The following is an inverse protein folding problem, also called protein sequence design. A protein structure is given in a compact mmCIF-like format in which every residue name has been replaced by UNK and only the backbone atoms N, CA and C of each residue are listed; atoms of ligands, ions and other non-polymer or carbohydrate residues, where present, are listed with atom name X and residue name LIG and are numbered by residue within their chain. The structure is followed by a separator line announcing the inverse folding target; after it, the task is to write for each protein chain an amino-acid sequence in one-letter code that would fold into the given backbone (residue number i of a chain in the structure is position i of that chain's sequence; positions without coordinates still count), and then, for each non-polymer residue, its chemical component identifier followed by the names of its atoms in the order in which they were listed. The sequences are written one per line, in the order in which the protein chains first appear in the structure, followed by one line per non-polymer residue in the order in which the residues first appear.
data_IF_838870493049
#
_entry.id   IF_838870493049
#
_cell.length_a   1.000
_cell.length_b   1.000
_cell.length_c   1.000
_cell.angle_alpha   90.00
_cell.angle_beta   90.00
_cell.angle_gamma   90.00
#
_symmetry.space_group_name_H-M   'P 1'
#
loop_
_entity.id
_entity.type
_entity.pdbx_description
1 polymer ?
#
# COMPACT_ATOMS: atom_id res chain seq x y z
N UNK A 1 -24.16 -10.03 -1.93
CA UNK A 1 -24.49 -8.48 -1.42
C UNK A 1 -23.48 -9.10 0.50
N UNK A 2 -22.84 -8.40 0.63
CA UNK A 2 -21.63 -8.77 2.07
C UNK A 2 -21.79 -7.10 2.90
N UNK A 3 -21.49 -7.93 4.39
CA UNK A 3 -20.74 -6.67 5.23
C UNK A 3 -19.97 -6.80 5.62
N UNK A 4 -19.44 -5.92 5.41
CA UNK A 4 -17.56 -5.56 5.12
C UNK A 4 -17.09 -4.51 6.37
N UNK A 5 -16.45 -5.05 7.31
CA UNK A 5 -15.62 -4.27 7.96
C UNK A 5 -14.21 -4.06 7.88
N UNK A 6 -14.00 -2.60 7.97
CA UNK A 6 -12.73 -1.90 7.06
C UNK A 6 -11.95 -1.13 8.17
N UNK A 7 -10.94 -1.73 8.63
CA UNK A 7 -9.93 -1.38 8.97
C UNK A 7 -9.02 -0.30 8.62
N UNK A 8 -9.17 1.16 8.81
CA UNK A 8 -8.68 1.91 7.65
C UNK A 8 -9.14 2.81 6.77
N UNK A 9 -10.44 2.43 7.20
CA UNK A 9 -11.06 3.07 5.92
C UNK A 9 -11.12 4.68 5.04
N UNK A 10 -10.70 5.49 6.28
CA UNK A 10 -10.06 6.76 5.90
C UNK A 10 -8.78 7.18 5.80
N UNK A 11 -8.10 6.06 4.98
CA UNK A 11 -6.78 6.24 4.30
C UNK A 11 -6.98 6.49 2.80
N UNK A 12 -5.43 6.38 2.29
CA UNK A 12 -5.83 7.03 0.79
C UNK A 12 -6.54 5.74 -0.22
N UNK A 13 -6.80 4.54 0.46
CA UNK A 13 -7.12 3.14 0.20
C UNK A 13 -8.40 3.47 0.05
N UNK A 14 -9.03 3.15 1.63
CA UNK A 14 -9.84 3.49 2.10
C UNK A 14 -10.90 4.89 1.72
N UNK A 15 -10.29 5.73 1.21
CA UNK A 15 -11.15 7.09 0.52
C UNK A 15 -11.95 6.36 -0.60
N UNK A 16 -11.12 5.66 -1.24
CA UNK A 16 -11.36 5.24 -2.64
C UNK A 16 -12.14 3.70 -3.12
N UNK A 17 -12.07 2.85 -2.14
CA UNK A 17 -12.44 1.71 -1.25
C UNK A 17 -13.94 1.62 -0.75
N UNK A 18 -14.52 2.71 -0.25
CA UNK A 18 -15.67 2.64 0.34
C UNK A 18 -16.78 2.90 -0.39
N UNK A 19 -16.88 4.37 -0.78
CA UNK A 19 -17.65 4.33 -2.00
C UNK A 19 -17.73 3.32 -3.47
N UNK A 20 -16.55 2.82 -3.62
CA UNK A 20 -17.05 1.49 -5.12
C UNK A 20 -17.61 0.16 -3.94
N UNK A 21 -17.51 0.21 -3.16
CA UNK A 21 -18.22 -1.15 -2.09
C UNK A 21 -19.35 -0.79 -2.25
N UNK A 22 -20.23 0.08 -1.45
CA UNK A 22 -21.38 1.30 -1.38
C UNK A 22 -22.33 1.21 -2.92
N UNK A 23 -21.63 1.35 -4.06
CA UNK A 23 -22.45 1.92 -5.41
C UNK A 23 -22.44 0.07 -5.51
N UNK A 24 -21.60 -0.77 -5.41
CA UNK A 24 -21.91 -2.62 -5.80
C UNK A 24 -22.99 -3.13 -4.89
N UNK A 25 -23.55 -2.28 -3.37
CA UNK A 25 -24.73 -2.65 -2.42
C UNK A 25 -24.37 -3.39 -1.49
N UNK A 26 -22.91 -3.78 -0.78
CA UNK A 26 -22.53 -4.09 0.05
C UNK A 26 -22.73 -3.25 0.85
N UNK A 27 -23.12 -3.66 2.45
CA UNK A 27 -23.01 -2.84 3.75
C UNK A 27 -21.63 -2.23 4.49
N UNK A 28 -20.93 -1.34 4.16
CA UNK A 28 -19.55 -0.91 5.08
C UNK A 28 -19.92 -0.56 6.03
N UNK A 29 -19.12 -1.16 7.16
CA UNK A 29 -18.55 -0.51 8.19
C UNK A 29 -16.78 0.06 8.55
N UNK A 30 -16.46 1.31 8.58
CA UNK A 30 -15.72 2.03 8.08
C UNK A 30 -15.19 2.18 9.63
N UNK A 31 -13.93 2.04 9.62
CA UNK A 31 -12.98 2.72 11.20
C UNK A 31 -12.02 3.78 10.93
N UNK A 32 -12.07 4.93 11.80
CA UNK A 32 -11.42 6.17 11.62
C UNK A 32 -11.42 5.93 13.02
N UNK A 33 -9.78 6.66 13.50
CA UNK A 33 -9.57 7.12 14.85
C UNK A 33 -9.68 8.51 15.13
N UNK A 34 -10.45 9.35 13.95
CA UNK A 34 -10.87 10.69 14.43
C UNK A 34 -12.55 10.70 14.30
N UNK A 35 -13.03 11.54 15.25
CA UNK A 35 -14.54 11.49 14.92
C UNK A 35 -15.09 11.81 13.37
N UNK A 36 -13.99 13.07 13.46
CA UNK A 36 -14.87 14.40 12.44
C UNK A 36 -14.22 13.30 10.84
N UNK A 37 -13.73 12.10 10.96
CA UNK A 37 -13.50 11.42 9.50
C UNK A 37 -14.31 10.12 9.48
N UNK A 38 -14.83 9.55 10.65
CA UNK A 38 -16.29 8.97 10.83
C UNK A 38 -17.34 9.24 10.67
N UNK A 39 -17.62 10.79 10.81
CA UNK A 39 -18.75 11.66 10.09
C UNK A 39 -18.58 11.39 8.18
N UNK A 40 -17.57 11.80 7.82
CA UNK A 40 -17.09 11.53 6.38
C UNK A 40 -17.68 10.37 6.13
N UNK A 41 -17.10 8.90 6.81
CA UNK A 41 -17.82 8.24 6.38
C UNK A 41 -18.90 7.58 6.38
N UNK A 42 -20.37 8.16 7.67
CA UNK A 42 -21.17 8.40 7.49
C UNK A 42 -22.07 8.84 6.11
N UNK A 43 -21.36 10.03 5.59
CA UNK A 43 -21.94 10.95 4.88
C UNK A 43 -21.94 10.84 3.48
N UNK A 44 -20.68 9.33 3.55
CA UNK A 44 -20.58 8.50 2.11
C UNK A 44 -21.04 7.08 1.88
N UNK A 45 -22.12 7.15 2.77
CA UNK A 45 -23.01 5.92 3.05
C UNK A 45 -22.80 4.83 3.52
N UNK A 46 -21.30 4.55 4.33
CA UNK A 46 -21.02 3.48 5.57
C UNK A 46 -21.52 4.14 6.93
N UNK A 47 -21.51 2.87 7.80
CA UNK A 47 -21.80 2.86 9.14
C UNK A 47 -20.34 3.16 9.54
N UNK A 48 -19.61 4.11 10.42
CA UNK A 48 -18.60 4.64 10.99
C UNK A 48 -18.14 4.12 12.34
N UNK A 49 -17.50 3.72 12.93
CA UNK A 49 -16.76 3.22 14.49
C UNK A 49 -15.45 3.98 14.49
N UNK A 50 -15.40 4.98 15.34
CA UNK A 50 -14.45 5.26 16.43
C UNK A 50 -13.42 4.12 16.80
N UNK A 51 -12.37 3.78 16.44
CA UNK A 51 -11.44 2.67 16.66
C UNK A 51 -10.05 3.17 16.30
N UNK A 52 -9.06 2.60 17.64
CA UNK A 52 -7.69 2.64 17.22
C UNK A 52 -7.70 1.03 16.70
N UNK A 53 -6.93 0.62 16.01
CA UNK A 53 -6.86 -0.96 15.85
C UNK A 53 -5.58 -1.97 16.95
N UNK A 54 -5.11 -0.77 17.59
CA UNK A 54 -3.64 -1.42 18.60
C UNK A 54 -4.43 -1.58 19.85
N UNK A 55 -5.67 -1.15 20.21
CA UNK A 55 -6.29 -1.74 20.89
C UNK A 55 -7.21 -3.02 20.48
N UNK A 56 -7.10 -4.29 21.00
CA UNK A 56 -7.30 -5.46 20.88
C UNK A 56 -8.89 -5.61 21.31
N UNK A 57 -9.13 -4.88 22.75
CA UNK A 57 -10.39 -5.49 23.23
C UNK A 57 -11.40 -4.60 22.82
N UNK A 58 -11.07 -3.05 21.95
CA UNK A 58 -12.03 -2.35 21.02
C UNK A 58 -12.18 -2.98 20.00
N UNK A 59 -10.96 -3.35 19.28
CA UNK A 59 -11.23 -4.15 17.72
C UNK A 59 -12.31 -5.64 18.25
N UNK A 60 -12.20 -6.55 19.19
CA UNK A 60 -13.04 -7.57 19.28
C UNK A 60 -14.49 -6.75 19.65
N UNK A 61 -14.78 -6.20 20.58
CA UNK A 61 -15.93 -5.64 20.45
C UNK A 61 -16.82 -5.05 19.45
N UNK A 62 -16.04 -4.12 18.88
CA UNK A 62 -16.23 -3.57 17.45
C UNK A 62 -16.48 -4.51 16.33
N UNK A 63 -15.96 -5.47 16.08
CA UNK A 63 -15.90 -6.69 15.02
C UNK A 63 -17.11 -7.58 15.33
N UNK A 64 -17.27 -8.00 16.88
CA UNK A 64 -18.74 -8.66 17.20
C UNK A 64 -19.58 -7.92 16.93
N UNK A 65 -19.76 -6.82 17.65
CA UNK A 65 -21.17 -5.44 17.41
C UNK A 65 -21.26 -5.49 15.88
N UNK A 66 -20.39 -5.56 14.97
CA UNK A 66 -20.39 -5.46 13.36
C UNK A 66 -20.99 -6.68 12.59
N UNK A 67 -20.48 -7.77 13.02
CA UNK A 67 -21.24 -9.26 12.75
C UNK A 67 -20.53 -8.98 11.10
N UNK A 68 -19.26 -8.87 10.61
CA UNK A 68 -18.95 -8.68 9.16
C UNK A 68 -18.61 -10.09 8.55
N UNK A 69 -18.99 -10.04 7.35
CA UNK A 69 -19.00 -11.38 6.19
C UNK A 69 -17.40 -11.45 5.96
N UNK A 70 -17.01 -10.14 5.95
CA UNK A 70 -15.64 -9.64 5.33
C UNK A 70 -14.80 -8.69 6.43
N UNK A 71 -13.50 -8.81 6.39
CA UNK A 71 -12.90 -7.84 7.23
C UNK A 71 -11.73 -7.21 6.04
N UNK A 72 -11.10 -6.08 6.20
CA UNK A 72 -10.28 -5.40 5.54
C UNK A 72 -9.55 -4.86 6.06
N UNK A 73 -8.17 -5.20 6.20
CA UNK A 73 -7.16 -4.64 6.69
C UNK A 73 -6.37 -3.65 6.36
N UNK A 74 -6.59 -2.19 5.98
CA UNK A 74 -6.05 -1.06 5.03
C UNK A 74 -5.53 -0.19 6.12
N UNK A 75 -5.39 -0.32 7.30
CA UNK A 75 -4.61 0.76 8.63
C UNK A 75 -3.34 0.56 8.33
N UNK A 76 -3.16 1.76 8.27
CA UNK A 76 -1.50 2.42 8.15
C UNK A 76 -1.61 3.38 8.76
N UNK A 77 0.26 4.01 9.01
CA UNK A 77 0.77 5.33 9.47
C UNK A 77 1.56 5.99 8.16
N UNK A 78 1.12 5.97 7.08
CA UNK A 78 1.69 6.10 5.95
C UNK A 78 1.98 8.06 5.53
N UNK A 79 1.24 8.47 6.07
CA UNK A 79 1.14 10.08 5.77
C UNK A 79 2.05 10.60 6.06
N UNK A 80 2.81 11.93 5.24
CA UNK A 80 3.70 12.39 5.58
C UNK A 80 5.31 11.52 6.01
N UNK A 81 5.25 10.23 6.03
CA UNK A 81 6.40 9.84 6.26
C UNK A 81 7.28 9.50 4.78
N UNK A 82 8.83 10.66 5.25
CA UNK A 82 9.94 10.65 4.20
C UNK A 82 11.45 10.56 4.62
N UNK A 83 11.19 10.16 5.87
CA UNK A 83 12.81 10.12 6.82
C UNK A 83 13.43 8.44 6.59
N UNK A 84 13.94 8.32 4.82
CA UNK A 84 14.38 7.09 4.80
C UNK A 84 15.68 6.59 5.04
N UNK A 85 16.29 7.60 6.12
CA UNK A 85 17.67 7.41 7.20
C UNK A 85 16.95 6.47 8.06
N UNK A 86 16.11 6.74 8.90
CA UNK A 86 15.65 6.21 9.90
C UNK A 86 14.40 5.40 9.64
N UNK A 87 14.22 4.49 8.68
CA UNK A 87 13.75 4.06 7.88
C UNK A 87 12.49 3.18 8.93
N UNK A 88 13.34 2.65 9.53
CA UNK A 88 11.92 1.67 11.13
C UNK A 88 11.67 2.14 12.17
N UNK A 89 12.23 3.50 11.99
CA UNK A 89 11.78 4.02 12.66
C UNK A 89 10.45 5.19 12.81
N UNK A 90 10.86 5.69 11.33
CA UNK A 90 9.42 6.42 10.55
C UNK A 90 8.49 5.32 10.54
N UNK A 91 8.57 4.32 10.36
CA UNK A 91 7.54 2.83 9.98
C UNK A 91 7.04 2.46 11.49
N UNK A 92 7.65 2.88 12.47
CA UNK A 92 7.36 2.32 13.49
C UNK A 92 6.01 1.99 14.40
N UNK A 93 5.08 2.82 13.62
CA UNK A 93 3.66 2.72 14.27
C UNK A 93 2.59 1.92 12.79
N UNK A 94 3.26 2.13 11.79
CA UNK A 94 3.27 1.18 10.70
C UNK A 94 3.32 -0.53 10.96
N UNK A 95 4.57 -0.28 11.25
CA UNK A 95 4.67 -1.74 11.66
C UNK A 95 4.12 -2.76 13.04
N UNK A 96 3.42 -1.83 14.12
CA UNK A 96 2.71 -2.22 14.97
C UNK A 96 1.43 -2.73 14.40
N UNK A 97 0.80 -1.63 13.65
CA UNK A 97 -0.48 -2.35 12.75
C UNK A 97 -0.26 -3.48 12.23
N UNK A 98 0.59 -3.52 11.20
CA UNK A 98 1.13 -4.65 10.48
C UNK A 98 1.39 -6.10 11.70
N UNK A 99 1.97 -5.87 13.24
CA UNK A 99 1.93 -7.35 13.59
C UNK A 99 0.71 -6.88 14.76
N UNK A 100 0.54 -6.52 15.96
CA UNK A 100 -0.63 -6.53 16.64
C UNK A 100 -1.92 -5.91 16.18
N UNK A 101 -1.55 -4.80 15.45
CA UNK A 101 -3.36 -4.63 15.03
C UNK A 101 -3.79 -5.49 13.47
N UNK A 102 -2.73 -6.57 12.98
CA UNK A 102 -3.18 -7.89 12.35
C UNK A 102 -3.71 -9.24 12.74
N UNK A 103 -2.83 -9.22 14.11
CA UNK A 103 -3.07 -9.84 15.06
C UNK A 103 -4.74 -9.59 16.00
N UNK A 104 -4.94 -9.06 16.51
CA UNK A 104 -5.88 -8.23 16.79
C UNK A 104 -7.12 -8.37 15.97
N UNK A 105 -7.12 -8.24 14.63
CA UNK A 105 -8.14 -8.32 13.70
C UNK A 105 -8.33 -9.96 13.04
N UNK A 106 -7.46 -10.67 12.98
CA UNK A 106 -7.43 -11.42 12.87
C UNK A 106 -8.23 -12.62 14.19
N UNK A 107 -7.94 -12.65 15.19
CA UNK A 107 -8.52 -12.77 16.37
C UNK A 107 -9.62 -12.63 16.33
N UNK A 108 -10.36 -11.12 16.20
CA UNK A 108 -11.65 -11.15 16.26
C UNK A 108 -12.63 -11.72 14.85
N UNK A 109 -11.67 -11.56 13.73
CA UNK A 109 -12.43 -12.26 12.59
C UNK A 109 -12.94 -13.79 13.06
N UNK A 110 -11.84 -14.25 13.78
CA UNK A 110 -11.67 -15.84 14.14
C UNK A 110 -12.72 -16.12 15.08
N UNK A 111 -13.20 -15.36 15.99
CA UNK A 111 -14.01 -15.52 17.13
C UNK A 111 -15.80 -15.30 16.04
N UNK A 112 -15.52 -14.79 15.64
CA UNK A 112 -16.93 -14.12 15.24
C UNK A 112 -17.22 -15.03 13.90
N UNK A 113 -16.42 -15.88 13.31
CA UNK A 113 -16.95 -16.55 11.88
C UNK A 113 -16.84 -15.95 10.68
N UNK A 114 -15.67 -14.92 10.88
CA UNK A 114 -15.60 -14.10 9.55
C UNK A 114 -14.92 -15.21 8.23
N UNK A 115 -15.83 -15.23 7.20
CA UNK A 115 -15.18 -15.92 6.22
C UNK A 115 -13.85 -15.38 5.35
N UNK A 116 -13.88 -14.22 4.90
CA UNK A 116 -12.99 -13.67 4.30
C UNK A 116 -12.21 -12.05 5.23
N UNK A 117 -10.85 -12.32 4.59
CA UNK A 117 -9.85 -11.77 5.35
C UNK A 117 -8.82 -10.92 4.02
N UNK A 118 -8.79 -9.77 3.71
CA UNK A 118 -7.91 -9.42 3.13
C UNK A 118 -7.21 -8.07 3.62
N UNK A 119 -5.99 -8.40 3.18
CA UNK A 119 -4.82 -7.01 4.12
C UNK A 119 -3.96 -6.70 3.39
N UNK A 120 -3.38 -5.34 3.15
CA UNK A 120 -3.19 -4.54 2.47
C UNK A 120 -1.35 -5.28 3.09
N UNK A 121 -0.41 -5.20 2.14
CA UNK A 121 1.13 -5.05 2.12
C UNK A 121 1.54 -4.76 1.14
N UNK A 122 2.90 -4.70 0.80
CA UNK A 122 3.98 -3.72 -0.34
C UNK A 122 4.36 -4.45 -1.31
N UNK A 123 4.48 -4.32 -2.37
CA UNK A 123 5.18 -4.67 -3.38
C UNK A 123 6.53 -3.85 -4.14
N UNK A 124 8.09 -4.71 -4.27
CA UNK A 124 8.62 -3.83 -4.58
C UNK A 124 9.95 -4.15 -3.64
N UNK A 125 10.36 -3.31 -2.73
CA UNK A 125 11.49 -2.97 -2.03
C UNK A 125 11.46 -4.54 -1.33
N UNK A 126 10.40 -5.06 -0.35
CA UNK A 126 10.33 -5.93 0.30
C UNK A 126 11.45 -7.17 -0.45
N UNK A 127 10.85 -7.38 -1.48
CA UNK A 127 11.96 -8.73 -2.07
C UNK A 127 13.02 -8.82 -1.85
N UNK A 128 13.81 -9.98 -2.62
CA UNK A 128 14.86 -10.01 -2.15
C UNK A 128 15.55 -9.09 -3.84
N UNK A 129 16.61 -8.50 -3.80
CA UNK A 129 17.48 -7.97 -4.84
C UNK A 129 18.04 -8.18 -5.48
N UNK A 130 18.44 -9.67 -5.67
CA UNK A 130 18.89 -10.96 -6.45
C UNK A 130 17.98 -11.08 -7.43
N UNK A 131 18.78 -11.75 -8.49
CA UNK A 131 17.73 -12.53 -9.60
C UNK A 131 17.30 -11.34 -10.83
N UNK A 132 15.90 -12.01 -11.48
CA UNK A 132 15.56 -10.59 -12.24
C UNK A 132 14.91 -9.67 -11.44
N UNK A 133 14.47 -8.36 -12.96
CA UNK A 133 14.22 -7.15 -12.08
C UNK A 133 12.67 -7.51 -11.65
N UNK A 134 12.26 -8.35 -12.19
CA UNK A 134 10.42 -8.25 -11.87
C UNK A 134 10.57 -9.83 -10.99
N UNK A 135 9.65 -9.33 -10.30
CA UNK A 135 9.60 -10.43 -9.10
C UNK A 135 7.96 -10.54 -9.26
N UNK A 136 7.66 -12.36 -8.82
CA UNK A 136 6.55 -12.81 -8.63
C UNK A 136 5.65 -12.93 -7.29
N UNK A 137 4.86 -13.49 -6.82
CA UNK A 137 4.82 -13.71 -5.50
C UNK A 137 5.46 -14.80 -5.07
N UNK A 138 6.04 -15.48 -5.65
CA UNK A 138 6.92 -16.46 -5.23
C UNK A 138 8.41 -16.43 -5.42
N UNK A 139 8.54 -15.54 -5.22
CA UNK A 139 9.71 -14.44 -4.86
C UNK A 139 10.00 -14.80 -3.56
N UNK A 140 11.24 -14.60 -2.52
CA UNK A 140 11.31 -14.82 -1.30
C UNK A 140 11.41 -12.75 -1.15
N UNK A 141 10.86 -12.31 0.31
CA UNK A 141 11.33 -11.54 0.85
C UNK A 141 13.05 -11.43 1.16
N UNK A 142 13.21 -10.25 1.16
CA UNK A 142 14.82 -9.87 0.96
C UNK A 142 15.34 -10.84 2.45
N UNK A 143 16.36 -11.93 2.52
CA UNK A 143 16.72 -12.14 3.30
C UNK A 143 17.68 -11.71 3.76
N UNK A 144 18.49 -10.49 3.88
CA UNK A 144 19.51 -9.45 4.15
C UNK A 144 19.59 -8.45 3.40
N UNK A 145 18.43 -7.48 4.40
CA UNK A 145 17.65 -6.29 4.12
C UNK A 145 18.81 -5.53 4.56
N UNK A 146 18.64 -3.98 4.57
CA UNK A 146 19.91 -3.17 4.94
C UNK A 146 19.29 -2.89 6.66
N UNK A 147 20.19 -2.52 7.06
CA UNK A 147 19.87 -2.75 8.32
C UNK A 147 18.54 -1.93 9.15
N UNK A 148 18.29 -0.83 8.49
CA UNK A 148 17.03 0.17 9.13
C UNK A 148 16.33 -0.22 8.19
N UNK A 149 15.84 -0.89 7.55
CA UNK A 149 14.71 -1.80 6.71
C UNK A 149 14.19 -2.90 7.70
N UNK A 150 14.84 -3.65 8.19
CA UNK A 150 14.74 -4.90 8.63
C UNK A 150 14.04 -5.06 9.31
N UNK A 151 13.49 -4.42 10.73
CA UNK A 151 11.75 -4.77 11.40
C UNK A 151 10.87 -4.15 10.49
N UNK A 152 10.57 -3.64 9.54
CA UNK A 152 9.55 -2.68 8.79
C UNK A 152 9.20 -3.60 7.77
N UNK A 153 10.54 -4.74 7.34
CA UNK A 153 10.57 -6.33 6.55
C UNK A 153 9.87 -7.41 7.30
N UNK A 154 10.41 -7.54 8.89
CA UNK A 154 9.80 -8.50 9.46
C UNK A 154 8.42 -7.82 9.82
N UNK A 155 7.87 -6.90 9.82
CA UNK A 155 6.14 -6.90 10.22
C UNK A 155 5.79 -6.98 8.87
N UNK A 156 5.93 -6.93 7.58
CA UNK A 156 5.54 -7.29 6.50
C UNK A 156 5.77 -8.57 6.37
N UNK A 157 6.73 -9.41 6.64
CA UNK A 157 6.61 -10.51 6.15
C UNK A 157 5.34 -11.58 7.67
N UNK A 158 5.36 -10.89 8.86
CA UNK A 158 4.47 -11.20 9.87
C UNK A 158 3.30 -11.07 9.61
N UNK A 159 2.74 -10.14 8.76
CA UNK A 159 1.16 -9.71 8.28
C UNK A 159 0.72 -10.23 7.24
N UNK A 160 1.90 -10.99 6.38
CA UNK A 160 1.80 -11.42 4.90
C UNK A 160 1.47 -12.94 5.53
N UNK A 161 2.43 -13.58 6.63
CA UNK A 161 2.19 -14.84 7.18
C UNK A 161 0.91 -15.28 7.80
N UNK A 162 0.63 -14.61 8.67
CA UNK A 162 -0.48 -14.63 9.47
C UNK A 162 -2.06 -14.50 9.25
N UNK A 163 -2.42 -13.58 7.70
CA UNK A 163 -2.81 -13.84 7.10
C UNK A 163 -3.05 -14.47 5.89
N UNK A 164 -2.57 -15.27 5.22
CA UNK A 164 -2.11 -16.47 4.78
C UNK A 164 -2.69 -18.04 5.63
N UNK A 165 -2.02 -17.89 6.37
CA UNK A 165 -2.34 -19.07 7.39
C UNK A 165 -3.45 -18.90 8.19
N UNK A 166 -4.50 -18.17 8.10
CA UNK A 166 -5.52 -18.14 8.63
C UNK A 166 -6.49 -17.67 7.42
N UNK A 167 -6.39 -18.22 6.29
CA UNK A 167 -7.34 -18.54 4.93
C UNK A 167 -7.48 -16.80 4.51
N UNK A 168 -6.72 -16.16 4.73
CA UNK A 168 -6.66 -14.79 4.04
C UNK A 168 -6.08 -14.28 2.68
N UNK A 169 -6.34 -12.97 2.16
CA UNK A 169 -6.07 -12.90 0.85
C UNK A 169 -4.33 -11.60 1.71
N UNK A 170 -3.29 -11.52 1.34
CA UNK A 170 -2.75 -10.43 1.16
C UNK A 170 -2.00 -9.67 -0.03
N UNK A 171 -2.84 -8.43 0.04
CA UNK A 171 -2.92 -7.66 -1.30
C UNK A 171 -0.93 -6.73 -1.06
N UNK A 172 -0.44 -6.99 -2.28
CA UNK A 172 0.79 -6.30 -2.28
C UNK A 172 0.75 -5.51 -3.31
N UNK A 173 0.83 -4.06 -2.45
CA UNK A 173 -0.08 -3.17 -3.40
C UNK A 173 1.86 -2.29 -3.92
N UNK A 174 2.10 -1.28 -5.12
CA UNK A 174 3.38 -0.91 -5.49
C UNK A 174 3.34 0.06 -5.02
N UNK A 175 3.66 1.30 -5.29
CA UNK A 175 3.78 2.49 -5.03
C UNK A 175 2.67 3.24 -5.45
N UNK A 176 1.31 3.63 -4.58
CA UNK A 176 0.34 4.28 -4.52
C UNK A 176 0.77 5.61 -4.90
N UNK A 177 -0.41 6.10 -6.10
CA UNK A 177 -0.25 7.31 -6.50
C UNK A 177 -1.60 7.88 -6.75
N UNK A 178 -2.19 9.12 -7.55
CA UNK A 178 -3.31 9.73 -7.45
C UNK A 178 -4.16 10.49 -6.42
N UNK A 179 -3.17 10.37 -5.40
CA UNK A 179 -3.78 11.78 -4.69
C UNK A 179 -2.98 13.11 -4.63
N UNK A 180 -3.74 14.28 -4.89
CA UNK A 180 -2.88 15.56 -4.82
C UNK A 180 -2.23 16.12 -3.88
N UNK A 181 -2.79 15.31 -3.08
CA UNK A 181 -2.04 15.68 -1.63
C UNK A 181 -0.67 14.75 -0.87
N UNK A 182 -0.15 13.79 -1.94
CA UNK A 182 1.27 13.30 -1.42
C UNK A 182 2.52 13.91 -1.54
N UNK A 183 3.09 13.84 -0.44
CA UNK A 183 3.83 13.96 0.06
C UNK A 183 5.24 13.98 -0.84
N UNK A 184 5.27 13.17 -1.42
CA UNK A 184 6.48 12.66 -2.26
C UNK A 184 6.43 13.85 -3.58
N UNK A 185 5.26 14.13 -4.16
CA UNK A 185 4.69 15.36 -4.95
C UNK A 185 5.45 16.65 -4.59
N UNK A 186 5.77 17.15 -3.28
CA UNK A 186 6.56 18.17 -2.87
C UNK A 186 7.84 18.36 -2.47
N UNK A 187 8.36 17.20 -2.53
CA UNK A 187 10.01 16.76 -2.69
C UNK A 187 10.07 16.69 -4.03
N UNK A 188 9.68 16.35 -4.81
CA UNK A 188 10.24 16.33 -6.59
C UNK A 188 9.63 17.77 -7.00
N UNK A 189 8.44 18.24 -6.37
CA UNK A 189 8.61 19.98 -6.79
C UNK A 189 9.96 20.86 -6.21
N UNK A 190 10.06 20.68 -5.13
CA UNK A 190 11.96 21.29 -4.80
C UNK A 190 12.90 20.75 -5.00
N UNK A 191 12.76 19.71 -6.00
CA UNK A 191 14.33 18.62 -6.55
C UNK A 191 14.61 18.34 -5.07
N UNK A 192 14.19 17.94 -4.12
CA UNK A 192 14.53 17.33 -2.76
C UNK A 192 14.66 15.62 -2.91
N UNK A 193 14.06 15.12 -4.00
CA UNK A 193 13.96 13.65 -4.51
C UNK A 193 14.78 13.09 -5.78
N UNK A 194 16.07 13.02 -5.64
CA UNK A 194 17.08 13.03 -6.76
C UNK A 194 17.19 11.65 -7.49
N UNK A 195 17.82 11.45 -8.67
CA UNK A 195 18.15 9.89 -8.95
C UNK A 195 19.50 9.82 -8.64
N UNK A 196 19.53 8.48 -7.77
CA UNK A 196 20.71 8.60 -6.97
C UNK A 196 21.36 7.40 -8.12
N UNK A 197 22.69 8.00 -7.92
CA UNK A 197 24.06 7.26 -8.94
C UNK A 197 23.43 6.70 -10.38
N UNK A 198 22.65 4.96 -10.39
CA UNK A 198 22.91 5.00 -12.32
C UNK A 198 21.13 5.04 -12.34
N UNK A 199 20.05 5.44 -11.27
CA UNK A 199 18.70 5.28 -10.86
C UNK A 199 18.08 4.18 -11.72
N UNK A 200 19.00 2.71 -11.04
CA UNK A 200 18.58 1.51 -11.71
C UNK A 200 17.54 0.60 -11.01
N UNK A 201 17.21 1.54 -9.47
CA UNK A 201 16.18 0.56 -8.65
C UNK A 201 14.61 0.15 -9.43
N UNK A 202 14.03 -0.51 -9.54
CA UNK A 202 13.03 -1.01 -10.12
C UNK A 202 11.40 -0.70 -9.87
N UNK A 203 11.12 0.27 -9.64
CA UNK A 203 9.65 0.37 -8.64
C UNK A 203 8.34 0.02 -9.65
N UNK A 204 7.49 -0.63 -8.99
CA UNK A 204 6.08 -1.05 -9.43
C UNK A 204 5.21 0.18 -8.92
N UNK A 205 4.12 0.64 -9.99
CA UNK A 205 3.14 1.58 -9.07
C UNK A 205 2.02 1.15 -9.30
N UNK A 206 0.89 1.46 -8.92
CA UNK A 206 -0.89 1.79 -9.01
C UNK A 206 -1.49 2.76 -8.46
N UNK A 207 -2.46 2.69 -9.37
CA UNK A 207 -3.40 3.83 -9.00
C UNK A 207 -4.37 3.49 -8.01
N UNK A 208 -4.76 4.69 -7.32
CA UNK A 208 -5.60 4.47 -5.73
C UNK A 208 -6.65 3.69 -6.39
N UNK A 209 -7.13 4.11 -7.59
CA UNK A 209 -8.73 3.71 -7.59
C UNK A 209 -8.55 2.09 -8.32
N UNK A 210 -7.92 1.83 -8.93
CA UNK A 210 -7.65 0.35 -8.97
C UNK A 210 -7.02 -0.60 -7.91
N UNK A 211 -6.25 0.29 -6.90
CA UNK A 211 -5.54 -0.78 -5.62
C UNK A 211 -7.12 -0.90 -5.13
N UNK A 212 -8.28 -0.32 -5.07
CA UNK A 212 -9.18 -0.37 -4.24
C UNK A 212 -10.29 -1.31 -4.93
N UNK A 213 -10.03 -1.18 -6.36
CA UNK A 213 -10.98 -1.86 -7.42
C UNK A 213 -10.01 -3.58 -6.91
N UNK A 214 -9.04 -3.65 -7.24
CA UNK A 214 -8.51 -4.98 -7.19
C UNK A 214 -8.84 -5.42 -5.19
N UNK A 215 -8.89 -4.53 -4.13
CA UNK A 215 -9.26 -5.10 -3.10
C UNK A 215 -10.94 -5.27 -2.99
N UNK A 216 -11.74 -4.79 -4.17
CA UNK A 216 -13.11 -5.54 -4.25
C UNK A 216 -12.83 -6.89 -4.79
N UNK A 217 -12.35 -7.09 -5.80
CA UNK A 217 -12.23 -8.31 -6.53
C UNK A 217 -11.69 -8.94 -5.80
N UNK A 218 -10.92 -9.23 -4.71
CA UNK A 218 -10.06 -9.93 -3.54
C UNK A 218 -11.54 -10.30 -2.54
N UNK A 219 -12.13 -9.54 -1.84
CA UNK A 219 -13.44 -9.61 -1.38
C UNK A 219 -14.10 -10.56 -2.15
N UNK A 220 -14.51 -10.16 -3.27
CA UNK A 220 -15.93 -11.49 -4.43
C UNK A 220 -15.34 -12.81 -4.78
N UNK A 221 -13.69 -12.95 -5.07
CA UNK A 221 -12.87 -13.93 -5.19
C UNK A 221 -11.67 -13.98 -5.34
N UNK A 222 -10.81 -15.24 -5.91
CA UNK A 222 -8.88 -15.77 -5.16
C UNK A 222 -9.43 -16.53 -4.17
N UNK A 223 -8.17 -17.08 -4.53
CA UNK A 223 -7.97 -17.92 -3.35
C UNK A 223 -6.53 -17.34 -2.22
N UNK A 224 -6.96 -17.79 -0.99
CA UNK A 224 -6.35 -17.62 0.22
C UNK A 224 -4.53 -17.17 -0.30
N UNK A 225 -3.83 -16.37 -0.24
CA UNK A 225 -2.54 -16.54 -0.51
C UNK A 225 -1.93 -14.81 -0.77
N UNK A 226 -0.67 -14.43 -1.82
CA UNK A 226 -0.38 -13.53 -1.95
C UNK A 226 -0.58 -12.67 -3.24
N UNK A 227 -0.52 -11.70 -3.28
CA UNK A 227 -1.43 -11.31 -4.97
C UNK A 227 -0.21 -9.73 -4.57
N UNK A 228 0.52 -10.06 -5.62
CA UNK A 228 1.00 -8.73 -5.97
C UNK A 228 -0.44 -7.38 -7.15
N UNK A 229 -0.51 -6.11 -6.63
CA UNK A 229 -1.29 -5.33 -7.26
C UNK A 229 -0.77 -4.02 -7.62
N UNK A 230 -0.29 -4.38 -8.68
CA UNK A 230 0.72 -3.18 -9.53
C UNK A 230 0.25 -3.19 -10.88
N UNK A 231 0.87 -2.11 -11.62
CA UNK A 231 0.55 -1.30 -13.21
C UNK A 231 1.18 -2.52 -13.83
N UNK A 232 1.22 -2.05 -15.29
CA UNK A 232 2.27 -3.56 -15.98
C UNK A 232 3.49 -3.16 -16.13
N UNK A 233 4.05 -1.51 -16.01
CA UNK A 233 4.95 -1.16 -16.03
C UNK A 233 5.79 -1.11 -15.11
N UNK A 234 6.92 -1.99 -14.62
CA UNK A 234 7.95 -1.91 -13.56
C UNK A 234 8.55 -0.89 -14.32
N UNK A 235 9.72 0.07 -13.93
CA UNK A 235 10.40 0.97 -14.30
C UNK A 235 11.84 1.18 -13.39
N UNK A 236 12.75 1.36 -14.01
CA UNK A 236 13.74 2.26 -12.87
C UNK A 236 13.70 3.56 -12.41
N UNK A 237 14.16 4.07 -11.78
CA UNK A 237 14.12 5.22 -11.04
C UNK A 237 14.74 6.52 -12.18
N UNK A 238 15.16 5.77 -12.77
CA UNK A 238 15.96 7.06 -13.84
C UNK A 238 14.76 7.22 -14.59
N UNK A 239 13.53 6.66 -14.95
CA UNK A 239 12.86 6.30 -16.44
C UNK A 239 11.14 7.70 -15.52
N UNK A 240 11.05 6.70 -14.40
CA UNK A 240 9.46 7.47 -14.24
C UNK A 240 9.84 8.56 -13.06
N UNK A 241 11.17 9.37 -12.79
CA UNK A 241 11.10 10.30 -11.76
C UNK A 241 11.05 11.41 -12.70
N UNK A 242 11.99 11.43 -13.73
CA UNK A 242 11.81 12.59 -14.55
C UNK A 242 10.44 12.88 -15.11
N UNK A 243 9.55 11.51 -15.36
CA UNK A 243 8.44 11.74 -16.05
C UNK A 243 7.09 12.48 -15.24
N UNK A 244 7.57 11.72 -14.01
CA UNK A 244 6.56 12.75 -12.85
C UNK A 244 6.54 13.56 -12.43
N UNK A 245 8.05 13.81 -12.61
CA UNK A 245 8.49 15.60 -12.53
C UNK A 245 8.17 16.52 -13.40
N UNK A 246 7.93 15.99 -14.95
CA UNK A 246 6.97 16.34 -16.20
C UNK A 246 5.10 16.49 -15.80
N UNK A 247 5.04 15.48 -15.23
CA UNK A 247 3.57 15.48 -15.08
C UNK A 247 2.94 16.50 -14.03
N UNK A 248 3.75 16.80 -13.20
CA UNK A 248 3.49 17.82 -12.12
C UNK A 248 3.81 19.85 -12.17
N UNK A 249 4.90 19.64 -13.84
CA UNK A 249 4.93 20.68 -13.98
C UNK A 249 6.49 21.17 -13.19
N UNK A 250 7.23 20.11 -12.70
CA UNK A 250 8.40 20.38 -11.92
C UNK A 250 9.67 20.44 -12.72
N UNK A 251 10.83 20.74 -12.14
CA UNK A 251 12.10 20.76 -12.85
C UNK A 251 12.67 20.00 -12.76
N UNK A 252 13.11 19.03 -13.81
CA UNK A 252 14.28 17.89 -13.76
C UNK A 252 14.38 17.16 -12.59
N UNK A 253 14.66 16.03 -12.07
CA UNK A 253 15.71 15.64 -10.48
C UNK A 253 16.80 15.43 -11.13
N UNK A 254 17.27 16.18 -10.10
CA UNK A 254 18.68 16.31 -9.70
C UNK A 254 19.21 14.88 -9.65
N UNK A 255 20.68 14.83 -10.24
CA UNK A 255 21.55 13.17 -9.90
C UNK A 255 22.54 13.42 -9.18
N UNK A 256 22.45 12.89 -8.33
CA UNK A 256 23.69 12.51 -7.11
C UNK A 256 24.24 11.59 -7.16
N UNK A 257 25.72 11.35 -6.59
CA UNK A 257 26.34 10.09 -6.22
C UNK A 257 25.91 8.98 -5.50
N UNK A 258 26.27 8.08 -5.38
CA UNK A 258 25.82 7.34 -4.07
C UNK A 258 26.45 7.37 -2.96
N UNK A 259 27.69 7.73 -2.80
CA UNK A 259 27.90 8.12 -1.62
C UNK A 259 27.28 9.30 -0.99
N UNK A 260 27.03 10.52 -1.71
CA UNK A 260 26.35 11.98 -1.35
C UNK A 260 24.77 11.11 -1.02
N UNK A 261 24.48 10.61 -1.69
CA UNK A 261 22.77 9.70 -0.63
C UNK A 261 23.10 9.18 0.19
N UNK A 262 24.13 8.29 0.59
CA UNK A 262 24.45 7.45 1.92
C UNK A 262 24.27 8.69 2.38
N UNK A 263 25.07 9.42 2.91
CA UNK A 263 25.18 10.45 4.12
C UNK A 263 23.81 11.53 4.24
N UNK A 264 23.09 11.85 2.99
CA UNK A 264 21.75 12.39 3.39
C UNK A 264 20.45 11.48 3.58
N UNK A 265 20.25 10.39 3.06
CA UNK A 265 19.19 9.77 2.80
C UNK A 265 19.59 7.91 3.29
N UNK A 266 20.64 7.82 3.53
CA UNK A 266 21.26 6.38 4.61
C UNK A 266 21.09 5.45 3.34
N UNK A 267 21.84 4.12 3.48
CA UNK A 267 21.49 2.98 2.75
C UNK A 267 20.42 2.51 2.10
N UNK A 268 19.43 2.77 3.20
CA UNK A 268 17.79 2.55 2.67
C UNK A 268 17.27 3.42 1.70
N UNK A 269 17.88 4.98 1.76
CA UNK A 269 17.54 5.67 0.30
C UNK A 269 18.25 5.28 -0.89
N UNK A 270 19.82 4.79 -0.40
CA UNK A 270 20.28 4.10 -1.91
C UNK A 270 19.61 3.03 -2.73
N UNK A 271 18.92 1.74 -1.35
CA UNK A 271 18.93 0.61 -1.75
C UNK A 271 17.53 1.04 -2.45
N UNK A 272 16.55 1.80 -2.20
CA UNK A 272 15.50 1.96 -3.00
C UNK A 272 15.56 2.48 -3.64
N UNK A 273 16.23 3.82 -4.39
CA UNK A 273 17.16 4.34 -5.70
C UNK A 273 17.66 3.13 -6.95
N UNK A 274 18.61 2.17 -6.01
CA UNK A 274 19.24 1.86 -7.00
C UNK A 274 19.39 0.01 -7.06
N UNK A 275 18.90 -0.44 -6.33
CA UNK A 275 18.28 -2.09 -5.70
C UNK A 275 17.53 -2.66 -6.16
N UNK A 276 16.67 -2.40 -5.80
CA UNK A 276 15.32 -2.99 -5.39
C UNK A 276 14.62 -3.35 -7.02
N UNK A 277 13.90 -4.31 -6.68
CA UNK A 277 12.80 -5.13 -7.87
C UNK A 277 11.70 -4.43 -7.85
N UNK A 278 11.11 -4.77 -9.44
CA UNK A 278 10.01 -4.37 -9.10
C UNK A 278 9.16 -5.93 -9.39
N UNK A 279 7.60 -6.12 -9.56
CA UNK A 279 6.68 -6.74 -9.47
C UNK A 279 5.71 -7.03 -10.50
N UNK A 280 5.62 -8.29 -10.70
CA UNK A 280 4.48 -8.67 -12.01
C UNK A 280 3.08 -8.97 -11.28
N UNK A 281 1.91 -8.45 -12.21
CA UNK A 281 0.89 -8.72 -11.58
C UNK A 281 0.31 -9.88 -12.18
N UNK A 282 0.35 -10.74 -12.90
CA UNK A 282 0.13 -11.54 -13.51
C UNK A 282 -0.97 -12.38 -12.75
N UNK A 283 -0.25 -12.51 -11.72
CA UNK A 283 -1.63 -13.81 -10.39
C UNK A 283 -2.81 -13.23 -10.13
N UNK A 284 -2.54 -11.64 -10.37
CA UNK A 284 -3.71 -10.80 -9.77
C UNK A 284 -4.63 -11.02 -10.84
N UNK A 285 -4.08 -10.55 -11.92
CA UNK A 285 -5.69 -10.59 -13.34
C UNK A 285 -5.63 -12.24 -13.41
N UNK A 286 -4.85 -13.06 -13.52
CA UNK A 286 -5.53 -14.28 -13.87
C UNK A 286 -6.87 -14.90 -12.71
N UNK A 287 -6.09 -14.75 -11.43
CA UNK A 287 -7.09 -15.20 -10.47
C UNK A 287 -7.78 -14.42 -9.53
N UNK A 288 -7.80 -13.19 -9.71
CA UNK A 288 -8.94 -12.22 -9.54
C UNK A 288 -10.00 -11.62 -10.90
N UNK A 289 -9.30 -11.76 -11.76
CA UNK A 289 -10.00 -11.16 -13.09
C UNK A 289 -9.50 -9.34 -13.01
N UNK A 290 -8.36 -8.83 -12.42
CA UNK A 290 -7.98 -7.40 -11.97
C UNK A 290 -7.11 -7.10 -13.12
N UNK A 291 -8.32 -6.05 -13.62
CA UNK A 291 -7.53 -5.46 -15.00
C UNK A 291 -6.94 -3.73 -14.37
N UNK A 292 -5.58 -2.73 -14.44
CA UNK A 292 -5.95 -1.93 -13.96
C UNK A 292 -6.21 -1.21 -15.22
N UNK A 293 -7.53 -0.17 -14.34
CA UNK A 293 -7.89 0.98 -15.57
C UNK A 293 -6.77 2.26 -16.01
N UNK A 294 -5.41 1.95 -14.90
CA UNK A 294 -4.33 2.71 -15.45
C UNK A 294 -3.12 1.87 -15.78
N UNK A 295 -2.66 0.85 -16.76
CA UNK A 295 -1.88 0.11 -16.82
C UNK A 295 -0.46 0.13 -17.46
N UNK A 296 -0.60 1.50 -17.14
CA UNK A 296 1.31 2.04 -17.33
C UNK A 296 1.29 3.35 -16.25
N UNK A 297 1.88 3.66 -15.66
CA UNK A 297 2.27 5.07 -14.51
C UNK A 297 2.67 6.22 -15.12
N UNK A 298 2.99 6.05 -16.64
CA UNK A 298 3.18 7.24 -17.92
C UNK A 298 1.62 7.50 -17.83
N UNK A 299 0.70 7.00 -17.90
CA UNK A 299 -0.19 7.36 -18.28
C UNK A 299 -1.04 8.02 -16.78
N UNK A 300 -1.02 6.77 -15.86
CA UNK A 300 -1.94 7.70 -14.82
C UNK A 300 -1.31 8.42 -14.09
N UNK A 301 0.38 8.97 -14.32
CA UNK A 301 0.71 10.06 -13.79
C UNK A 301 -0.12 11.37 -14.60
N UNK A 302 0.00 11.47 -15.54
CA UNK A 302 -0.80 12.89 -16.81
C UNK A 302 -2.08 12.75 -16.46
N UNK A 303 -2.53 11.71 -15.92
CA UNK A 303 -4.47 11.24 -15.49
C UNK A 303 -4.28 12.40 -14.47
N UNK A 304 -3.73 11.69 -13.41
CA UNK A 304 -3.75 12.50 -11.61
C UNK A 304 -2.99 13.69 -11.63
N UNK A 305 -2.05 14.65 -12.55
CA UNK A 305 -1.70 15.52 -12.50
C UNK A 305 -1.69 16.10 -13.05
N UNK A 306 -1.30 16.03 -14.89
CA UNK A 306 -1.39 16.76 -15.79
C UNK A 306 -2.32 17.93 -15.65
N UNK A 307 -3.30 18.10 -15.14
CA UNK A 307 -4.60 19.11 -15.12
C UNK A 307 -4.33 20.24 -14.31
N UNK A 308 -2.30 20.59 -13.82
CA UNK A 308 -2.73 21.53 -13.49
C UNK A 308 -1.48 22.89 -13.98
N UNK A 309 -2.13 23.44 -14.99
CA UNK A 309 -1.89 24.07 -15.99
C UNK A 309 -3.09 24.77 -16.42
N UNK A 310 -4.06 25.36 -15.86
CA UNK A 310 -5.09 26.25 -16.27
C UNK A 310 -5.01 27.81 -14.93
#
# INVERSE_FOLDING_TARGET
MMRVFIAGATGAIGDRLVPQLVEKGHEVIGTSRSPEKADRLRAGGAEAVVLDVLDPHAVRKAVAAARPDAVVHQATALAGQSDFKHFDRSFGQTNRLRTEGTDALLAAANETGVERFVAQSFAGWPYARKGGPVKTEQDPLDPTPVPTMRKTLGAIGHLEQAVVDAGGLALRYGGLYGSPHDAQLELVRKRRFPIVGDGGGIWSFVHLDDAAAATVLALERGAPGIYNVVDDEPAPVREWLPALAAAIGAKPPRRIPRWLARIVAGEAGVALMTEIRGASNQKAKRELGWTPRYPSWRDGFRAAYGGGSA
#
